data_IF_380063845570
#
_entry.id   IF_380063845570
#
_cell.length_a   1.000
_cell.length_b   1.000
_cell.length_c   1.000
_cell.angle_alpha   90.00
_cell.angle_beta   90.00
_cell.angle_gamma   90.00
#
_symmetry.space_group_name_H-M   'P 1'
#
loop_
_entity.id
_entity.type
_entity.pdbx_description
1 polymer ?
#
# COMPACT_ATOMS: atom_id res chain seq x y z
N UNK A 1 10.70 -11.92 10.25
CA UNK A 1 10.85 -10.70 9.09
C UNK A 1 11.01 -11.76 7.90
N UNK A 2 10.47 -10.93 6.87
CA UNK A 2 10.53 -11.34 5.62
C UNK A 2 11.29 -10.87 4.76
N UNK A 3 11.58 -10.47 3.62
CA UNK A 3 11.95 -9.64 2.66
C UNK A 3 11.35 -10.28 1.30
N UNK A 4 10.75 -9.49 0.54
CA UNK A 4 10.35 -10.29 -0.72
C UNK A 4 9.70 -9.29 -1.69
N UNK A 5 9.48 -9.75 -3.18
CA UNK A 5 9.05 -8.58 -4.08
C UNK A 5 7.67 -7.74 -4.18
N UNK A 6 7.23 -6.41 -4.57
CA UNK A 6 6.17 -6.00 -4.28
C UNK A 6 4.95 -6.62 -4.52
N UNK A 7 4.88 -7.80 -5.27
CA UNK A 7 4.14 -8.69 -5.99
C UNK A 7 3.31 -9.60 -4.88
N UNK A 8 4.15 -10.03 -4.00
CA UNK A 8 3.67 -11.01 -2.90
C UNK A 8 3.03 -9.71 -1.61
N UNK A 9 3.10 -9.15 -1.74
CA UNK A 9 2.49 -7.53 -1.41
C UNK A 9 1.00 -7.36 -1.69
N UNK A 10 1.10 -7.19 -3.04
CA UNK A 10 -0.29 -7.35 -4.24
C UNK A 10 -1.28 -8.52 -4.15
N UNK A 11 -0.49 -9.17 -3.72
CA UNK A 11 -1.53 -10.47 -4.04
C UNK A 11 -2.45 -10.80 -2.31
N UNK A 12 -2.02 -9.68 -1.57
CA UNK A 12 -3.15 -9.16 -0.63
C UNK A 12 -4.30 -8.74 -0.51
N UNK A 13 -3.93 -7.70 -2.01
CA UNK A 13 -5.39 -6.87 -2.68
C UNK A 13 -6.64 -7.92 -3.40
N UNK A 14 -5.44 -8.86 -3.94
CA UNK A 14 -6.32 -9.99 -5.02
C UNK A 14 -7.05 -11.18 -4.37
N UNK A 15 -7.80 -11.58 -5.17
CA UNK A 15 -8.78 -12.61 -4.40
C UNK A 15 -8.14 -13.79 -5.13
N UNK A 16 -7.72 -14.25 -4.15
CA UNK A 16 -6.51 -15.43 -4.39
C UNK A 16 -7.32 -16.73 -2.89
N UNK A 17 -7.02 -18.05 -3.40
CA UNK A 17 -7.09 -18.78 -2.47
C UNK A 17 -5.77 -18.59 -1.20
N UNK A 18 -6.58 -18.88 -0.02
CA UNK A 18 -5.63 -18.25 1.12
C UNK A 18 -5.60 -17.30 1.33
N UNK A 19 -6.28 -16.10 1.11
CA UNK A 19 -6.16 -14.62 1.15
C UNK A 19 -6.42 -14.31 2.64
N UNK A 20 -7.34 -15.26 3.43
CA UNK A 20 -7.39 -14.65 5.23
C UNK A 20 -5.71 -15.10 5.67
N UNK A 21 -4.97 -15.88 5.19
CA UNK A 21 -3.85 -16.37 6.08
C UNK A 21 -2.95 -14.88 5.35
N UNK A 22 -2.91 -14.52 4.09
CA UNK A 22 -2.13 -13.03 4.06
C UNK A 22 -2.36 -11.86 4.55
N UNK A 23 -3.62 -11.61 4.54
CA UNK A 23 -4.06 -10.67 5.56
C UNK A 23 -3.25 -11.00 7.06
N UNK A 24 -4.16 -12.07 7.53
CA UNK A 24 -3.16 -12.43 8.80
C UNK A 24 -1.48 -12.57 8.83
N UNK A 25 -0.63 -12.65 8.06
CA UNK A 25 0.18 -12.87 7.95
C UNK A 25 0.88 -11.29 8.30
N UNK A 26 0.09 -10.54 7.90
CA UNK A 26 0.50 -9.01 7.88
C UNK A 26 -0.03 -7.92 9.32
N UNK A 27 -0.79 -8.86 9.60
CA UNK A 27 -1.05 -8.06 11.43
C UNK A 27 -0.27 -7.81 12.38
N UNK A 28 0.20 -7.17 12.89
CA UNK A 28 1.31 -6.92 13.73
C UNK A 28 2.65 -6.85 13.13
N UNK A 29 3.11 -6.58 12.19
CA UNK A 29 4.35 -6.19 11.07
C UNK A 29 4.56 -4.42 11.08
N UNK A 30 5.48 -4.46 10.39
CA UNK A 30 5.66 -3.12 10.21
C UNK A 30 5.86 -3.11 8.79
N UNK A 31 5.49 -2.43 7.22
CA UNK A 31 5.79 -3.00 6.14
C UNK A 31 6.51 -1.95 5.84
N UNK A 32 7.41 -2.28 4.49
CA UNK A 32 8.57 -1.16 3.83
C UNK A 32 8.32 -1.34 2.77
N UNK A 33 8.08 -0.87 1.65
CA UNK A 33 7.40 -0.57 0.38
C UNK A 33 8.92 -0.16 -0.15
N UNK A 34 9.96 -0.36 -0.82
CA UNK A 34 10.83 0.06 -1.89
C UNK A 34 11.02 0.23 -2.84
N UNK A 35 11.36 1.14 -3.30
CA UNK A 35 11.31 2.08 -4.78
C UNK A 35 10.24 1.94 -5.40
N UNK A 36 9.14 2.30 -4.79
CA UNK A 36 7.37 2.88 -4.76
C UNK A 36 7.93 3.73 -6.11
N UNK A 37 8.28 3.59 -7.58
CA UNK A 37 8.71 4.24 -8.44
C UNK A 37 6.81 4.95 -9.41
N UNK A 38 6.53 5.61 -10.36
CA UNK A 38 5.48 5.74 -10.65
C UNK A 38 4.80 4.14 -11.68
N UNK A 39 4.61 3.82 -10.57
CA UNK A 39 4.10 2.18 -11.34
C UNK A 39 3.00 2.23 -12.46
N UNK A 40 2.95 1.51 -13.21
CA UNK A 40 1.78 1.55 -14.37
C UNK A 40 0.49 1.19 -13.70
N UNK A 41 -0.31 1.86 -14.51
CA UNK A 41 -1.94 2.08 -14.04
C UNK A 41 -2.17 1.22 -13.14
N UNK A 42 -2.07 0.10 -13.72
CA UNK A 42 -2.35 -1.33 -12.66
C UNK A 42 -2.17 -1.83 -11.49
N UNK A 43 -0.67 -1.17 -11.15
CA UNK A 43 -0.32 -1.89 -10.16
C UNK A 43 -0.59 -0.74 -9.31
N UNK A 44 -0.90 0.36 -9.76
CA UNK A 44 -1.34 1.53 -8.18
C UNK A 44 -3.11 1.25 -7.94
N UNK A 45 -3.58 0.64 -8.84
CA UNK A 45 -4.83 0.44 -8.25
C UNK A 45 -5.21 -1.05 -7.01
N UNK A 46 -4.06 -1.62 -7.29
CA UNK A 46 -3.71 -2.65 -6.48
C UNK A 46 -2.59 -2.47 -5.24
N UNK A 47 -1.97 -1.65 -5.20
CA UNK A 47 -1.35 -1.08 -3.97
C UNK A 47 -2.27 -0.32 -3.27
N UNK A 48 -3.16 0.62 -3.59
CA UNK A 48 -4.25 2.08 -3.27
C UNK A 48 -5.18 0.46 -2.24
N UNK A 49 -5.54 -0.41 -2.76
CA UNK A 49 -6.44 -1.61 -2.47
C UNK A 49 -5.51 -2.37 -1.15
N UNK A 50 -4.47 -2.67 -1.10
CA UNK A 50 -3.91 -3.19 -0.52
C UNK A 50 -3.40 -1.92 0.82
N UNK A 51 -2.80 -0.44 0.76
CA UNK A 51 -2.81 -0.03 1.66
C UNK A 51 -4.25 0.60 2.32
N UNK A 52 -5.50 0.42 1.61
CA UNK A 52 -6.51 0.32 2.32
C UNK A 52 -6.86 -0.80 3.49
N UNK A 53 -6.35 -2.13 3.15
CA UNK A 53 -6.11 -3.07 4.03
C UNK A 53 -5.06 -2.74 5.43
N UNK A 54 -3.93 -2.37 4.94
CA UNK A 54 -3.48 -2.31 6.01
C UNK A 54 -3.48 -1.02 6.97
N UNK A 55 -4.34 0.09 6.21
CA UNK A 55 -4.67 1.02 7.02
C UNK A 55 -6.08 0.69 8.22
N UNK A 56 -6.62 0.12 7.68
CA UNK A 56 -7.79 -1.04 8.31
C UNK A 56 -7.27 -1.66 9.59
N UNK A 57 -6.32 -2.50 9.42
CA UNK A 57 -5.34 -3.14 10.27
C UNK A 57 -4.50 -2.48 10.93
N UNK A 58 -4.54 -0.95 10.96
CA UNK A 58 -3.54 -0.33 11.57
C UNK A 58 -1.89 -0.74 11.39
N UNK A 59 -1.65 -1.18 10.38
CA UNK A 59 -0.29 -1.87 10.01
C UNK A 59 0.24 -0.66 9.48
N UNK A 60 1.73 -0.04 10.36
CA UNK A 60 2.42 0.90 9.95
C UNK A 60 2.90 0.72 8.59
N UNK A 61 2.92 1.58 7.80
CA UNK A 61 3.57 1.34 6.46
C UNK A 61 4.69 2.59 6.48
N UNK A 62 5.90 2.13 5.22
CA UNK A 62 6.94 3.13 5.19
C UNK A 62 6.92 2.83 4.11
N UNK A 63 7.04 4.27 3.07
CA UNK A 63 7.02 4.01 1.32
C UNK A 63 7.88 4.69 1.01
N UNK A 64 9.15 4.27 0.33
CA UNK A 64 10.41 4.62 -0.31
C UNK A 64 10.12 4.66 -2.04
N UNK A 65 10.42 5.86 -2.41
CA UNK A 65 10.91 6.06 -3.36
C UNK A 65 11.77 7.12 -4.03
N UNK A 66 12.44 7.35 -5.40
CA UNK A 66 13.09 8.16 -5.74
C UNK A 66 12.22 9.92 -6.58
N UNK A 67 11.38 9.38 -6.92
CA UNK A 67 10.51 10.72 -8.01
C UNK A 67 8.91 9.79 -8.16
N UNK A 68 8.55 10.24 -6.69
CA UNK A 68 6.65 9.72 -6.70
C UNK A 68 6.06 11.38 -6.88
N UNK A 69 5.80 11.56 -8.04
CA UNK A 69 4.61 12.94 -8.13
C UNK A 69 3.60 13.12 -7.05
N UNK A 70 3.55 14.70 -6.43
CA UNK A 70 2.75 15.06 -5.47
C UNK A 70 1.53 14.31 -5.33
N UNK A 71 0.54 14.55 -6.12
CA UNK A 71 -0.31 13.92 -6.65
C UNK A 71 -0.72 12.37 -6.37
N UNK A 72 -0.14 11.50 -6.43
CA UNK A 72 0.59 10.33 -6.13
C UNK A 72 0.73 9.60 -4.49
N UNK A 73 1.68 11.13 -4.14
CA UNK A 73 2.12 10.95 -2.44
C UNK A 73 0.56 11.09 -1.36
N UNK A 74 -0.10 11.90 -1.95
CA UNK A 74 -1.42 12.25 -1.64
C UNK A 74 -2.62 11.28 -1.49
N UNK A 75 -2.36 10.55 -3.34
CA UNK A 75 -3.59 9.51 -3.61
C UNK A 75 -2.84 8.17 -2.31
N UNK A 76 -1.91 7.87 -2.39
CA UNK A 76 -1.20 6.95 -1.30
C UNK A 76 -1.75 6.96 0.05
N UNK A 77 -1.50 8.54 0.39
CA UNK A 77 -1.63 8.55 2.15
C UNK A 77 -3.07 8.51 2.49
N UNK A 78 -4.33 9.18 1.05
CA UNK A 78 -5.27 8.67 1.29
C UNK A 78 -5.75 7.21 1.31
N UNK A 79 -5.59 6.27 0.41
CA UNK A 79 -5.33 5.09 -0.09
C UNK A 79 -5.43 4.37 1.55
N UNK A 80 -4.69 4.74 2.29
CA UNK A 80 -4.10 4.20 3.93
C UNK A 80 -5.19 4.78 5.03
N UNK A 81 -5.47 6.08 5.05
CA UNK A 81 -6.16 6.43 5.77
C UNK A 81 -7.61 6.57 5.58
N UNK A 82 -7.74 6.47 4.63
CA UNK A 82 -9.38 6.35 4.23
C UNK A 82 -10.13 8.20 3.92
N UNK A 83 -8.80 8.94 3.66
CA UNK A 83 -9.30 10.36 4.38
C UNK A 83 -9.12 10.97 2.64
N UNK A 84 -10.04 11.75 2.05
CA UNK A 84 -10.02 12.67 0.71
C UNK A 84 -8.22 12.97 0.38
N UNK A 85 -8.13 12.51 -0.90
CA UNK A 85 -6.90 12.89 -1.37
C UNK A 85 -6.31 14.51 -1.49
N UNK A 86 -7.44 15.28 -2.16
CA UNK A 86 -7.56 16.88 -2.22
C UNK A 86 -6.65 17.36 -1.01
N UNK A 87 -7.50 17.09 0.48
CA UNK A 87 -7.44 17.21 1.70
C UNK A 87 -5.41 17.45 2.35
N UNK A 88 -5.18 16.31 1.94
CA UNK A 88 -4.02 15.35 2.09
C UNK A 88 -2.80 16.42 1.04
N UNK A 89 -2.70 16.74 0.23
CA UNK A 89 -2.39 17.12 -0.92
C UNK A 89 -1.87 19.06 -0.56
N UNK A 90 -3.10 19.28 0.10
CA UNK A 90 -2.88 20.72 0.78
C UNK A 90 -1.86 21.04 1.96
N UNK A 91 -1.64 19.80 2.63
CA UNK A 91 -0.84 19.49 4.01
C UNK A 91 0.68 19.53 4.00
#
# INVERSE_FOLDING_TARGET
>A
FAVGTIDQLLMAGLKSRHLALRHLAMVGKVVVIDEVHAYDTYMNAYLDRVLAWLGEYRVPVVVLSATLPARRRAELAAAYTGEDATALADA
#
